data_IF_255212285183
#
_entry.id   IF_255212285183
#
_cell.length_a   1.000
_cell.length_b   1.000
_cell.length_c   1.000
_cell.angle_alpha   90.00
_cell.angle_beta   90.00
_cell.angle_gamma   90.00
#
_symmetry.space_group_name_H-M   'P 1'
#
loop_
_entity.id
_entity.type
_entity.pdbx_description
1 polymer ?
#
# COMPACT_ATOMS: atom_id res chain seq x y z
N UNK A 1 11.20 29.26 23.18
CA UNK A 1 10.13 29.45 21.69
C UNK A 1 10.65 28.23 20.88
N UNK A 2 10.12 27.68 20.46
CA UNK A 2 10.52 26.63 18.87
C UNK A 2 10.68 27.52 18.02
N UNK A 3 11.73 27.57 16.97
CA UNK A 3 11.82 28.57 15.31
C UNK A 3 10.87 27.44 14.67
N UNK A 4 9.89 27.65 14.32
CA UNK A 4 9.49 27.40 13.52
C UNK A 4 9.90 28.08 12.16
N UNK A 5 9.83 25.98 11.28
CA UNK A 5 9.88 26.75 9.60
C UNK A 5 8.81 27.69 9.30
N UNK A 6 9.06 28.68 8.59
CA UNK A 6 7.70 29.02 7.48
C UNK A 6 8.23 29.35 6.12
N UNK A 7 7.44 28.37 5.39
CA UNK A 7 8.44 28.86 3.73
C UNK A 7 7.26 29.59 3.28
N UNK A 8 7.70 30.38 2.38
CA UNK A 8 7.00 31.29 1.22
C UNK A 8 6.47 30.30 0.02
N UNK A 9 5.23 29.96 0.13
CA UNK A 9 4.38 29.89 -1.37
C UNK A 9 3.28 30.44 -2.16
N UNK A 10 2.98 30.42 -3.22
CA UNK A 10 2.01 30.85 -4.02
C UNK A 10 0.42 30.91 -4.04
N UNK A 11 -0.11 31.46 -3.54
CA UNK A 11 -1.55 30.74 -3.61
C UNK A 11 -2.60 31.71 -4.39
N UNK A 12 -3.83 31.07 -5.01
CA UNK A 12 -4.47 31.08 -5.75
C UNK A 12 -4.95 32.82 -5.31
N UNK A 13 -5.28 33.67 -5.76
CA UNK A 13 -5.41 35.42 -5.09
C UNK A 13 -4.30 35.89 -4.53
N UNK A 14 -3.60 35.40 -3.82
CA UNK A 14 -2.63 35.96 -3.29
C UNK A 14 -0.95 35.45 -4.02
N UNK A 15 -0.29 36.79 -4.35
CA UNK A 15 0.93 36.57 -4.86
C UNK A 15 1.80 35.72 -4.25
N UNK A 16 1.65 35.72 -3.07
CA UNK A 16 3.02 35.41 -1.83
C UNK A 16 2.30 34.84 -0.42
N UNK A 17 2.22 33.91 0.09
CA UNK A 17 1.79 33.63 1.18
C UNK A 17 2.67 32.73 2.12
N UNK A 18 3.26 33.24 3.14
CA UNK A 18 3.43 32.69 4.20
C UNK A 18 3.22 31.43 4.84
N UNK A 19 3.70 29.93 4.87
CA UNK A 19 3.14 28.69 5.73
C UNK A 19 4.11 27.98 6.26
N UNK A 20 3.52 27.47 7.42
CA UNK A 20 3.95 26.74 8.23
C UNK A 20 4.84 25.83 7.91
N UNK A 21 5.72 25.14 7.62
CA UNK A 21 7.00 24.18 7.51
C UNK A 21 6.42 22.45 8.11
N UNK A 22 7.14 21.92 7.97
CA UNK A 22 7.17 20.76 8.83
C UNK A 22 7.20 20.69 10.14
N UNK A 23 6.30 20.56 11.13
CA UNK A 23 6.34 20.66 12.97
C UNK A 23 6.57 19.37 12.90
N UNK A 24 6.25 18.18 12.49
CA UNK A 24 6.50 16.79 12.81
C UNK A 24 8.07 16.02 12.71
N UNK A 25 8.58 15.74 13.09
CA UNK A 25 9.75 14.97 13.26
C UNK A 25 9.28 13.63 11.70
N UNK A 26 10.86 13.92 10.98
CA UNK A 26 10.71 13.62 9.98
C UNK A 26 10.93 11.67 9.80
N UNK A 27 9.90 11.19 9.52
CA UNK A 27 9.20 9.07 9.62
C UNK A 27 10.74 8.85 9.41
N UNK A 28 11.29 7.80 9.80
CA UNK A 28 12.23 6.85 9.63
C UNK A 28 11.29 5.93 8.19
N UNK A 29 12.21 5.93 6.68
CA UNK A 29 11.74 5.13 6.04
C UNK A 29 12.45 3.96 6.01
N UNK A 30 13.05 3.70 7.05
CA UNK A 30 13.77 2.53 7.42
C UNK A 30 12.68 1.14 7.16
N UNK A 31 12.95 0.46 6.63
CA UNK A 31 12.21 -0.84 6.16
C UNK A 31 11.06 -0.65 5.82
N UNK A 32 11.19 -0.05 4.40
CA UNK A 32 9.94 -0.28 3.29
C UNK A 32 9.84 -1.84 2.72
N UNK A 33 11.37 -2.41 2.88
CA UNK A 33 11.45 -3.39 2.34
C UNK A 33 10.91 -4.75 3.33
N UNK A 34 10.82 -4.27 4.67
CA UNK A 34 10.50 -5.32 5.91
C UNK A 34 8.66 -5.55 5.69
N UNK A 35 8.13 -4.83 5.34
CA UNK A 35 6.49 -5.12 4.90
C UNK A 35 6.52 -5.75 3.60
N UNK A 36 7.53 -5.84 2.89
CA UNK A 36 7.12 -7.24 1.22
C UNK A 36 6.94 -8.34 1.55
N UNK A 37 5.62 -9.16 1.83
CA UNK A 37 5.22 -10.34 1.80
C UNK A 37 6.03 -11.48 0.56
N UNK A 38 6.85 -10.90 -0.10
CA UNK A 38 7.81 -11.28 -1.73
C UNK A 38 8.69 -11.63 -0.76
N UNK A 39 9.45 -11.19 0.31
CA UNK A 39 10.63 -11.56 0.77
C UNK A 39 10.21 -12.55 1.21
N UNK A 40 9.48 -12.88 2.37
CA UNK A 40 9.47 -14.35 3.24
C UNK A 40 8.71 -15.76 2.52
N UNK A 41 9.04 -15.35 1.04
CA UNK A 41 8.67 -16.61 0.03
C UNK A 41 9.97 -16.88 -0.81
N UNK A 42 10.85 -17.71 -0.92
CA UNK A 42 12.37 -17.57 -1.02
C UNK A 42 11.83 -18.63 -1.92
N UNK A 43 11.38 -19.02 -2.97
CA UNK A 43 11.20 -19.68 -3.97
C UNK A 43 9.82 -19.62 -4.82
N UNK A 44 9.79 -19.92 -6.13
CA UNK A 44 8.28 -19.72 -7.11
C UNK A 44 7.77 -20.66 -6.67
N UNK A 45 7.81 -21.61 -6.11
CA UNK A 45 6.54 -22.88 -5.60
C UNK A 45 6.08 -22.23 -4.61
N UNK A 46 6.65 -21.43 -3.51
CA UNK A 46 5.83 -20.75 -3.24
C UNK A 46 5.37 -19.66 -2.61
N UNK A 47 5.72 -18.75 -4.04
CA UNK A 47 5.12 -17.62 -4.40
C UNK A 47 3.28 -18.36 -5.15
N UNK A 48 3.83 -19.38 -5.73
CA UNK A 48 2.44 -19.51 -6.37
C UNK A 48 1.66 -19.75 -5.24
N UNK A 49 1.96 -20.84 -4.35
CA UNK A 49 1.27 -21.40 -3.78
C UNK A 49 0.39 -19.92 -2.81
N UNK A 50 0.94 -19.25 -2.67
CA UNK A 50 0.66 -17.93 -1.49
C UNK A 50 -0.55 -17.29 -2.57
N UNK A 51 -0.13 -17.34 -3.61
CA UNK A 51 -1.27 -16.57 -4.71
C UNK A 51 -2.35 -17.29 -4.87
N UNK A 52 -2.59 -18.12 -5.13
CA UNK A 52 -3.37 -19.59 -5.16
C UNK A 52 -4.22 -19.51 -4.09
N UNK A 53 -3.58 -20.01 -2.64
CA UNK A 53 -4.58 -19.56 -1.33
C UNK A 53 -5.05 -18.40 -1.06
N UNK A 54 -4.03 -17.10 -1.62
CA UNK A 54 -4.76 -15.95 -0.93
C UNK A 54 -5.87 -14.97 -1.71
N UNK A 55 -5.38 -15.40 -3.27
CA UNK A 55 -6.75 -15.23 -4.08
C UNK A 55 -7.11 -16.07 -4.42
N UNK A 56 -7.93 -17.19 -4.21
CA UNK A 56 -8.79 -18.15 -3.57
C UNK A 56 -10.14 -17.79 -4.37
N UNK A 57 -10.47 -16.34 -4.40
CA UNK A 57 -11.43 -15.74 -5.51
C UNK A 57 -11.64 -15.36 -6.76
N UNK A 58 -9.72 -15.56 -7.08
CA UNK A 58 -9.94 -15.25 -8.50
C UNK A 58 -9.22 -16.46 -9.02
N UNK A 59 -8.78 -17.48 -8.33
CA UNK A 59 -7.86 -18.38 -8.70
C UNK A 59 -8.40 -20.20 -8.22
N UNK A 60 -9.55 -19.61 -7.08
CA UNK A 60 -9.75 -21.01 -6.45
C UNK A 60 -11.04 -21.85 -7.77
N UNK A 61 -10.99 -22.41 -8.41
CA UNK A 61 -12.01 -23.82 -8.82
C UNK A 61 -13.20 -24.51 -7.71
N UNK A 62 -12.54 -24.14 -6.37
CA UNK A 62 -13.37 -24.80 -5.34
C UNK A 62 -14.55 -23.44 -4.87
N UNK A 63 -15.74 -23.25 -5.62
CA UNK A 63 -16.71 -22.62 -4.50
C UNK A 63 -17.43 -23.03 -4.03
N UNK A 64 -17.25 -22.73 -2.55
CA UNK A 64 -17.98 -23.19 -1.52
C UNK A 64 -19.32 -22.05 -1.66
N UNK A 65 -20.53 -22.76 -1.73
CA UNK A 65 -21.72 -22.25 -2.05
C UNK A 65 -22.61 -22.78 -2.85
N UNK A 66 -23.72 -22.60 -2.34
CA UNK A 66 -24.84 -23.09 -3.58
C UNK A 66 -25.60 -22.94 -4.97
N UNK A 67 -24.15 -22.37 -5.30
CA UNK A 67 -24.01 -21.62 -6.76
C UNK A 67 -23.52 -22.60 -7.67
N UNK A 68 -22.89 -24.12 -7.15
CA UNK A 68 -22.03 -25.19 -7.89
C UNK A 68 -22.80 -25.19 -9.54
N UNK A 69 -22.93 -24.39 -10.61
CA UNK A 69 -23.66 -24.93 -11.89
C UNK A 69 -23.04 -25.83 -12.22
N UNK A 70 -23.97 -26.93 -12.28
CA UNK A 70 -23.79 -27.83 -12.96
C UNK A 70 -22.94 -27.75 -14.77
N UNK A 71 -23.12 -26.68 -15.31
CA UNK A 71 -22.27 -26.31 -16.48
C UNK A 71 -22.07 -25.12 -16.70
N UNK A 72 -20.48 -25.32 -17.04
CA UNK A 72 -19.50 -24.02 -16.88
C UNK A 72 -20.09 -23.28 -18.30
N UNK A 73 -19.81 -22.40 -18.64
CA UNK A 73 -20.34 -21.48 -19.92
C UNK A 73 -18.77 -21.41 -20.67
#
# INVERSE_FOLDING_TARGET
>A
MEEYQIEETKAPNRDKVEVLGATYEKGKPEGEEMGRWRQKLGNRAEKLKYLNTAERYWYGTDWFGSEKRKTPA
#
